data_IF_576005895915
#
_entry.id   IF_576005895915
#
_cell.length_a   1.000
_cell.length_b   1.000
_cell.length_c   1.000
_cell.angle_alpha   90.00
_cell.angle_beta   90.00
_cell.angle_gamma   90.00
#
_symmetry.space_group_name_H-M   'P 1'
#
loop_
_entity.id
_entity.type
_entity.pdbx_description
1 polymer ?
#
# COMPACT_ATOMS: atom_id res chain seq x y z
N UNK A 1 26.34 16.73 3.44
CA UNK A 1 25.04 15.68 3.42
C UNK A 1 23.86 16.40 3.40
N UNK A 2 22.62 16.51 2.73
CA UNK A 2 21.75 16.01 2.18
C UNK A 2 20.95 16.63 0.51
N UNK A 3 20.70 14.90 0.06
CA UNK A 3 20.42 14.79 -1.42
C UNK A 3 18.94 15.10 -0.92
N UNK A 4 18.38 15.84 -1.59
CA UNK A 4 16.60 15.71 -1.77
C UNK A 4 16.16 15.17 -3.00
N UNK A 5 15.30 13.86 -2.92
CA UNK A 5 14.86 13.31 -3.92
C UNK A 5 13.85 14.17 -4.39
N UNK A 6 13.21 14.74 -5.18
CA UNK A 6 12.23 15.95 -5.42
C UNK A 6 11.67 15.05 -6.72
N UNK A 7 10.27 14.68 -6.97
CA UNK A 7 9.74 14.23 -8.06
C UNK A 7 9.72 15.37 -8.83
N UNK A 8 10.45 15.05 -10.47
CA UNK A 8 10.34 16.27 -11.49
C UNK A 8 8.72 16.75 -11.48
N UNK A 9 8.45 17.87 -11.16
CA UNK A 9 7.69 18.87 -11.51
C UNK A 9 8.04 19.77 -13.34
N UNK A 10 7.23 19.09 -14.09
CA UNK A 10 6.92 19.65 -15.59
C UNK A 10 6.42 20.96 -15.61
N UNK A 11 7.16 22.18 -15.63
CA UNK A 11 6.30 22.97 -16.04
C UNK A 11 6.67 23.33 -17.24
N UNK A 12 5.52 23.36 -18.17
CA UNK A 12 5.37 23.83 -19.33
C UNK A 12 4.88 24.73 -19.84
N UNK A 13 5.43 26.21 -20.29
CA UNK A 13 4.90 27.07 -20.77
C UNK A 13 4.33 27.05 -22.25
N UNK A 14 3.75 27.70 -22.75
CA UNK A 14 2.42 27.71 -23.91
C UNK A 14 3.40 27.87 -25.32
N UNK A 15 3.78 26.73 -26.17
CA UNK A 15 3.98 26.57 -27.02
C UNK A 15 3.64 25.82 -28.63
N UNK A 16 2.93 26.12 -29.28
CA UNK A 16 2.64 25.71 -30.68
C UNK A 16 2.95 24.32 -31.13
N UNK A 17 2.19 23.81 -31.05
CA UNK A 17 1.63 22.52 -32.62
C UNK A 17 2.48 22.24 -33.18
N UNK A 18 3.01 21.33 -33.49
CA UNK A 18 2.81 20.14 -35.07
C UNK A 18 3.19 18.61 -35.01
N UNK A 19 2.36 18.04 -35.52
CA UNK A 19 2.28 16.88 -35.47
C UNK A 19 3.69 16.19 -36.42
N UNK A 20 4.10 15.36 -36.29
CA UNK A 20 5.26 14.26 -37.16
C UNK A 20 5.79 13.16 -35.57
N UNK A 21 5.04 12.23 -37.38
CA UNK A 21 5.60 10.64 -35.78
C UNK A 21 6.80 10.59 -36.13
N UNK A 22 7.20 10.22 -34.96
CA UNK A 22 8.31 9.30 -34.38
C UNK A 22 7.79 8.16 -33.64
N UNK A 23 7.54 6.81 -34.15
CA UNK A 23 7.47 5.19 -33.08
C UNK A 23 8.93 5.66 -32.13
N UNK A 24 8.68 6.21 -31.08
CA UNK A 24 9.35 5.84 -29.95
C UNK A 24 8.74 5.34 -29.15
N UNK A 25 9.14 3.76 -29.15
CA UNK A 25 9.35 2.46 -28.44
C UNK A 25 9.47 3.21 -27.08
N UNK A 26 8.50 3.31 -26.00
CA UNK A 26 8.70 3.41 -24.69
C UNK A 26 8.11 2.17 -23.86
N UNK A 27 9.38 1.49 -23.71
CA UNK A 27 9.69 0.31 -22.45
C UNK A 27 8.29 0.20 -21.59
N UNK A 28 7.42 -1.12 -21.18
CA UNK A 28 6.77 -0.82 -20.15
C UNK A 28 8.17 -0.89 -18.86
N UNK A 29 7.82 0.18 -17.98
CA UNK A 29 9.00 0.36 -16.44
C UNK A 29 8.12 -1.14 -16.41
N UNK A 30 8.58 -2.56 -16.45
CA UNK A 30 8.91 -3.16 -15.59
C UNK A 30 9.78 -3.15 -14.14
N UNK A 31 9.49 -2.62 -13.83
CA UNK A 31 9.80 -2.44 -11.92
C UNK A 31 9.68 -4.22 -11.84
N UNK A 32 10.72 -4.77 -11.75
CA UNK A 32 10.92 -5.79 -11.22
C UNK A 32 9.54 -6.66 -10.84
N UNK A 33 8.68 -7.29 -11.10
CA UNK A 33 7.29 -7.77 -10.80
C UNK A 33 7.83 -8.51 -9.47
N UNK A 34 7.55 -8.07 -8.05
CA UNK A 34 7.98 -8.35 -6.80
C UNK A 34 7.53 -9.99 -7.14
N UNK A 35 8.00 -10.86 -7.19
CA UNK A 35 7.63 -12.11 -7.58
C UNK A 35 6.93 -12.62 -6.68
N UNK A 36 5.61 -13.30 -7.31
CA UNK A 36 4.32 -14.23 -6.22
C UNK A 36 4.79 -15.10 -5.91
N UNK A 37 5.16 -14.97 -4.36
CA UNK A 37 6.01 -15.99 -3.74
C UNK A 37 4.96 -17.27 -3.51
N UNK A 38 5.47 -17.74 -2.64
CA UNK A 38 4.53 -19.36 -2.09
C UNK A 38 3.36 -18.68 -1.05
N UNK A 39 3.01 -17.56 -1.42
CA UNK A 39 1.77 -17.02 -0.27
C UNK A 39 3.00 -17.06 0.67
N UNK A 40 1.96 -16.68 2.15
CA UNK A 40 2.61 -16.70 3.36
C UNK A 40 3.34 -17.80 4.03
N UNK A 41 4.78 -17.31 4.44
CA UNK A 41 5.38 -18.77 5.14
C UNK A 41 4.75 -19.52 6.22
N UNK A 42 5.26 -20.43 6.25
CA UNK A 42 4.52 -21.81 7.21
C UNK A 42 4.43 -21.56 8.40
N UNK A 43 5.25 -20.70 9.31
CA UNK A 43 5.08 -20.21 10.42
C UNK A 43 4.87 -19.15 10.94
N UNK A 44 4.05 -18.83 10.23
CA UNK A 44 3.45 -17.32 10.10
C UNK A 44 2.42 -17.65 10.61
N UNK A 45 1.49 -17.57 11.46
CA UNK A 45 -0.12 -17.46 11.81
C UNK A 45 -0.91 -16.84 10.36
N UNK A 46 -2.27 -17.26 10.59
CA UNK A 46 -3.12 -16.00 9.96
C UNK A 46 -3.28 -14.76 10.76
N UNK A 47 -3.68 -14.00 10.65
CA UNK A 47 -3.61 -12.42 11.22
C UNK A 47 -5.39 -12.80 11.64
N UNK A 48 -7.10 -13.38 11.13
CA UNK A 48 -7.59 -13.64 12.08
C UNK A 48 -7.44 -14.96 12.92
N UNK A 49 -6.70 -15.81 13.07
CA UNK A 49 -6.34 -17.07 13.72
C UNK A 49 -5.88 -16.47 14.83
N UNK A 50 -5.10 -15.66 14.82
CA UNK A 50 -4.79 -14.59 15.91
C UNK A 50 -5.08 -13.36 16.86
N UNK A 51 -6.17 -13.14 16.11
CA UNK A 51 -6.95 -11.38 16.56
C UNK A 51 -8.19 -12.19 17.17
N UNK A 52 -8.33 -13.35 16.84
CA UNK A 52 -9.36 -14.46 17.98
C UNK A 52 -8.99 -14.93 19.46
N UNK A 53 -7.69 -14.65 19.39
CA UNK A 53 -6.99 -15.03 21.02
C UNK A 53 -7.43 -14.28 22.11
N UNK A 54 -7.67 -14.29 23.19
CA UNK A 54 -8.15 -13.66 24.24
C UNK A 54 -7.21 -12.32 24.87
N UNK A 55 -5.85 -12.84 24.82
CA UNK A 55 -4.52 -12.04 25.15
C UNK A 55 -3.46 -12.18 24.00
N UNK A 56 -3.09 -11.16 23.55
CA UNK A 56 -2.46 -11.16 22.37
C UNK A 56 -0.95 -10.00 22.76
N UNK A 57 0.04 -10.23 22.20
CA UNK A 57 0.93 -9.47 22.68
C UNK A 57 0.90 -8.49 20.81
N UNK A 58 1.30 -7.27 21.28
CA UNK A 58 1.23 -6.43 19.97
C UNK A 58 2.58 -5.45 19.92
N UNK A 59 3.40 -5.55 18.67
CA UNK A 59 3.97 -4.78 18.81
C UNK A 59 3.76 -3.66 17.85
N UNK A 60 4.59 -2.62 18.12
CA UNK A 60 4.30 -1.49 17.47
C UNK A 60 4.90 -1.10 16.11
N UNK A 61 4.05 -0.84 14.87
CA UNK A 61 4.58 -0.62 13.61
C UNK A 61 5.23 0.87 13.64
N UNK A 62 5.99 0.94 13.47
CA UNK A 62 6.19 2.23 13.52
C UNK A 62 6.32 3.05 11.82
N UNK A 63 4.97 3.60 11.68
CA UNK A 63 5.13 4.09 10.14
C UNK A 63 4.19 5.85 10.04
N UNK A 64 4.45 6.50 8.95
CA UNK A 64 4.13 7.76 8.41
C UNK A 64 3.39 7.80 7.24
N UNK A 65 2.39 7.95 7.42
CA UNK A 65 1.37 7.94 6.47
C UNK A 65 0.96 9.47 5.67
N UNK A 66 0.97 10.00 4.44
CA UNK A 66 0.94 10.66 3.64
C UNK A 66 -0.57 11.39 3.89
N UNK A 67 -0.78 12.87 4.53
CA UNK A 67 -1.93 13.20 5.34
C UNK A 67 -3.20 13.42 4.14
N UNK A 68 -2.77 13.32 2.61
CA UNK A 68 -3.21 13.90 1.72
C UNK A 68 -3.96 12.65 1.39
N UNK A 69 -3.63 11.19 1.83
CA UNK A 69 -4.77 9.97 1.57
C UNK A 69 -5.70 9.81 2.29
N UNK A 70 -5.48 10.59 3.42
CA UNK A 70 -6.84 10.64 4.55
C UNK A 70 -7.20 9.22 4.80
N UNK A 71 -6.54 8.41 5.03
CA UNK A 71 -6.33 6.93 5.03
C UNK A 71 -7.19 6.44 6.31
N UNK A 72 -6.55 7.12 7.52
CA UNK A 72 -7.09 7.12 8.75
C UNK A 72 -9.03 7.29 8.73
N UNK A 73 -9.13 8.57 7.74
CA UNK A 73 -10.75 8.72 7.27
C UNK A 73 -11.33 7.64 6.60
N UNK A 74 -10.74 7.10 5.68
CA UNK A 74 -10.88 6.07 4.61
C UNK A 74 -11.38 4.83 5.01
N UNK A 75 -10.74 4.55 6.37
CA UNK A 75 -10.66 3.03 7.07
C UNK A 75 -12.02 3.63 8.21
N UNK A 76 -11.95 4.42 8.56
CA UNK A 76 -13.11 4.78 9.50
C UNK A 76 -14.57 4.55 8.94
N UNK A 77 -14.65 4.99 7.53
CA UNK A 77 -15.63 4.68 6.76
C UNK A 77 -15.98 3.36 5.97
N UNK A 78 -14.75 2.64 5.76
CA UNK A 78 -14.88 1.15 5.59
C UNK A 78 -15.63 0.41 6.27
N UNK A 79 -15.03 0.87 7.84
CA UNK A 79 -15.39 0.17 8.87
C UNK A 79 -17.03 0.14 8.95
N UNK A 80 -17.67 1.43 8.97
CA UNK A 80 -18.65 1.86 9.29
C UNK A 80 -19.90 0.83 7.82
N UNK A 81 -19.02 1.03 6.83
CA UNK A 81 -19.98 0.60 5.81
C UNK A 81 -19.96 -0.71 5.62
N UNK A 82 -18.90 -1.42 6.23
CA UNK A 82 -18.68 -3.09 6.21
C UNK A 82 -19.52 -3.27 8.18
N UNK A 83 -20.16 -2.99 8.66
CA UNK A 83 -20.30 -3.53 10.13
C UNK A 83 -19.08 -4.01 11.30
N UNK A 84 -17.70 -2.92 10.73
CA UNK A 84 -16.91 -3.81 11.49
C UNK A 84 -16.11 -1.90 12.10
N UNK A 85 -17.34 -1.32 12.08
CA UNK A 85 -17.29 -0.10 13.84
C UNK A 85 -17.05 -0.27 14.88
N UNK A 86 -17.27 -2.07 15.64
CA UNK A 86 -16.94 -1.75 16.90
C UNK A 86 -14.95 -3.00 16.96
N UNK A 87 -14.72 -3.49 15.92
CA UNK A 87 -13.02 -3.77 15.45
C UNK A 87 -12.39 -2.71 15.90
N UNK A 88 -11.22 -2.88 16.76
CA UNK A 88 -10.35 -2.07 16.74
C UNK A 88 -9.46 -1.28 14.85
N UNK A 89 -9.25 -0.54 14.44
CA UNK A 89 -8.72 -0.13 13.41
C UNK A 89 -7.53 -1.08 13.22
N UNK A 90 -6.47 -0.78 14.28
CA UNK A 90 -5.00 -1.75 14.40
C UNK A 90 -5.29 -3.15 13.77
N UNK A 91 -6.43 -3.62 13.88
CA UNK A 91 -7.02 -5.32 13.58
C UNK A 91 -6.79 -5.16 12.36
N UNK A 92 -7.85 -4.04 11.57
CA UNK A 92 -8.52 -3.98 10.32
C UNK A 92 -7.08 -4.16 9.60
N UNK A 93 -6.26 -3.08 10.15
CA UNK A 93 -5.26 -3.05 9.15
C UNK A 93 -4.28 -4.14 9.22
N UNK A 94 -4.09 -4.80 10.48
CA UNK A 94 -3.89 -6.15 10.63
C UNK A 94 -3.83 -6.70 9.37
N UNK A 95 -5.49 -7.38 9.18
CA UNK A 95 -5.96 -8.12 8.35
C UNK A 95 -5.59 -7.61 7.36
N UNK A 96 -5.91 -6.63 6.76
CA UNK A 96 -5.65 -6.06 5.61
C UNK A 96 -4.17 -5.80 4.61
N UNK A 97 -3.26 -5.89 5.36
CA UNK A 97 -1.67 -5.74 5.34
C UNK A 97 -0.97 -7.54 5.22
N UNK A 98 -1.57 -8.07 6.53
CA UNK A 98 -1.22 -9.68 6.48
C UNK A 98 -2.24 -10.29 4.84
N UNK A 99 -3.38 -9.67 4.10
CA UNK A 99 -3.98 -10.31 3.12
C UNK A 99 -2.49 -10.40 2.17
N UNK A 100 -2.42 -8.69 1.74
CA UNK A 100 -1.16 -7.73 1.01
C UNK A 100 0.28 -8.25 1.09
N UNK A 101 0.33 -8.64 2.23
CA UNK A 101 1.67 -9.61 2.09
C UNK A 101 1.65 -11.20 1.25
N UNK A 102 0.39 -11.68 1.75
CA UNK A 102 1.13 -13.26 1.81
C UNK A 102 -0.06 -13.11 -0.22
N UNK A 103 -0.73 -11.92 -0.55
CA UNK A 103 -0.80 -12.12 -1.98
C UNK A 103 0.28 -11.56 -3.08
N UNK A 104 1.58 -10.73 -2.16
CA UNK A 104 2.77 -10.66 -2.63
C UNK A 104 4.12 -11.65 -2.36
N UNK A 105 3.53 -12.88 -1.67
CA UNK A 105 4.20 -14.06 -1.42
C UNK A 105 4.98 -14.09 -0.36
N UNK A 106 4.82 -12.89 0.65
CA UNK A 106 5.50 -12.62 2.03
C UNK A 106 5.05 -12.95 2.99
#
# INVERSE_FOLDING_TARGET
>A
MAGGTAFPVRTDGPGSRQEQHARSQEAPSEGTPHAHGPGRPKDIPEAAVVLNQRIIARESLDSSVPAALKLKKRLKRFALDNELDHLPIGDIVSVALDEWLTARGF
#
